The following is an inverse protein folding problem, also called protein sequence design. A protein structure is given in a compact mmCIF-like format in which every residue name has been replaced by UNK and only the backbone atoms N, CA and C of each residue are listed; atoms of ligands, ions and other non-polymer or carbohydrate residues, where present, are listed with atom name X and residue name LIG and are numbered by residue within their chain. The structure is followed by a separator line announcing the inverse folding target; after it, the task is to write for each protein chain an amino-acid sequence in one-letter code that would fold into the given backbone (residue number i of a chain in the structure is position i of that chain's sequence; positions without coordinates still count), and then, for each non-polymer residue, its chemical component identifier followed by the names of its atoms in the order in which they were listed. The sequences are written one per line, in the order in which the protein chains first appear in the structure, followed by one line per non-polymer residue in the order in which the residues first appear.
data_IF_478438622529
#
_entry.id   IF_478438622529
#
_cell.length_a   1.000
_cell.length_b   1.000
_cell.length_c   1.000
_cell.angle_alpha   90.00
_cell.angle_beta   90.00
_cell.angle_gamma   90.00
#
_symmetry.space_group_name_H-M   'P 1'
#
loop_
_entity.id
_entity.type
_entity.pdbx_description
1 polymer ?
#
# COMPACT_ATOMS: atom_id res chain seq x y z
N UNK A 1 -54.43 -65.22 30.97
CA UNK A 1 -55.47 -64.15 29.53
C UNK A 1 -55.58 -62.51 30.27
N UNK A 2 -54.68 -61.98 29.24
CA UNK A 2 -54.24 -61.52 28.20
C UNK A 2 -53.35 -60.33 28.44
N UNK A 3 -52.07 -60.29 27.78
CA UNK A 3 -51.96 -59.01 27.95
C UNK A 3 -52.59 -58.53 26.76
N UNK A 4 -53.56 -56.74 26.61
CA UNK A 4 -52.81 -55.47 25.86
C UNK A 4 -52.69 -54.34 26.23
N UNK A 5 -51.56 -54.07 25.86
CA UNK A 5 -51.03 -52.68 25.79
C UNK A 5 -52.24 -52.07 24.28
N UNK A 6 -52.87 -50.90 24.81
CA UNK A 6 -53.25 -50.10 23.27
C UNK A 6 -52.81 -48.26 23.48
N UNK A 7 -51.91 -48.07 22.64
CA UNK A 7 -51.61 -46.51 22.57
C UNK A 7 -52.61 -45.74 21.70
N UNK A 8 -52.41 -44.26 22.23
CA UNK A 8 -53.27 -43.43 22.06
C UNK A 8 -52.73 -42.00 21.76
N UNK A 9 -52.48 -41.17 21.03
CA UNK A 9 -51.24 -40.42 20.35
C UNK A 9 -51.71 -39.04 20.54
N UNK A 10 -50.76 -38.55 21.04
CA UNK A 10 -51.22 -36.72 20.76
C UNK A 10 -50.95 -36.00 19.70
N UNK A 11 -51.97 -35.46 19.05
CA UNK A 11 -51.72 -34.62 18.34
C UNK A 11 -51.75 -33.52 18.65
N UNK A 12 -50.33 -32.12 18.62
CA UNK A 12 -49.83 -30.77 18.84
C UNK A 12 -50.72 -30.28 17.78
N UNK A 13 -51.68 -29.43 17.54
CA UNK A 13 -51.71 -28.64 16.44
C UNK A 13 -51.01 -27.33 16.29
N UNK A 14 -49.59 -26.98 15.38
CA UNK A 14 -49.23 -26.27 15.48
C UNK A 14 -49.59 -25.25 14.31
N UNK A 15 -49.86 -23.72 15.27
CA UNK A 15 -50.32 -22.04 14.63
C UNK A 15 -49.14 -21.81 13.79
N UNK A 16 -49.81 -21.29 12.32
CA UNK A 16 -49.16 -20.62 11.83
C UNK A 16 -49.52 -18.91 11.78
N UNK A 17 -48.47 -18.30 11.90
CA UNK A 17 -48.51 -17.11 11.90
C UNK A 17 -48.81 -16.17 10.70
N UNK A 18 -49.17 -15.13 10.62
CA UNK A 18 -49.00 -14.72 9.38
C UNK A 18 -48.52 -13.99 8.85
N UNK A 19 -48.18 -14.08 7.22
CA UNK A 19 -46.94 -13.50 6.78
C UNK A 19 -46.95 -12.29 6.71
N UNK A 20 -45.51 -11.60 7.13
CA UNK A 20 -44.48 -10.40 7.18
C UNK A 20 -45.02 -10.00 5.21
N UNK A 21 -45.33 -8.99 4.76
CA UNK A 21 -45.56 -8.37 3.80
C UNK A 21 -43.77 -7.59 3.41
N UNK A 22 -43.68 -7.85 1.88
CA UNK A 22 -42.66 -7.70 1.37
C UNK A 22 -41.92 -6.49 1.38
N UNK A 23 -40.92 -6.53 2.49
CA UNK A 23 -40.63 -4.67 2.55
C UNK A 23 -39.85 -4.25 1.29
N UNK A 24 -40.27 -3.46 0.68
CA UNK A 24 -39.88 -3.43 -0.90
C UNK A 24 -38.74 -2.35 -0.95
N UNK A 25 -37.64 -2.33 -1.83
CA UNK A 25 -36.83 -2.14 -2.10
C UNK A 25 -36.12 -0.46 -1.96
N UNK A 26 -35.67 -0.50 -0.91
CA UNK A 26 -34.90 0.82 -0.60
C UNK A 26 -33.85 0.79 0.14
N UNK A 27 -32.55 0.19 -0.43
CA UNK A 27 -31.35 -0.09 -0.53
C UNK A 27 -30.53 -0.39 -2.14
N UNK A 28 -29.98 0.22 -2.68
CA UNK A 28 -29.38 -0.43 -3.60
C UNK A 28 -28.39 -1.60 -3.20
N UNK A 29 -28.33 -2.87 -2.76
CA UNK A 29 -27.21 -3.82 -2.49
C UNK A 29 -26.10 -2.96 -3.40
N UNK A 30 -25.07 -3.03 -3.18
CA UNK A 30 -23.89 -2.53 -3.50
C UNK A 30 -23.64 -3.72 -4.48
N UNK A 31 -23.60 -3.94 -5.60
CA UNK A 31 -23.78 -4.72 -6.85
C UNK A 31 -22.87 -5.65 -6.16
N UNK A 32 -23.01 -6.86 -6.20
CA UNK A 32 -22.24 -7.89 -6.07
C UNK A 32 -20.49 -7.90 -7.16
N UNK A 33 -19.95 -7.77 -6.59
CA UNK A 33 -18.59 -7.48 -7.69
C UNK A 33 -18.99 -8.77 -8.47
N UNK A 34 -18.91 -8.76 -9.52
CA UNK A 34 -18.73 -9.87 -10.87
C UNK A 34 -17.36 -9.95 -11.20
N UNK A 35 -16.28 -11.17 -9.94
CA UNK A 35 -15.51 -11.33 -10.43
C UNK A 35 -14.80 -11.98 -11.69
N UNK A 36 -15.99 -12.90 -12.35
CA UNK A 36 -15.77 -13.57 -13.76
C UNK A 36 -15.42 -12.30 -15.02
N UNK A 37 -16.47 -11.33 -15.29
CA UNK A 37 -16.91 -10.37 -15.79
C UNK A 37 -15.54 -9.35 -15.47
N UNK A 38 -14.66 -9.37 -14.15
CA UNK A 38 -13.55 -8.39 -13.48
C UNK A 38 -12.50 -8.97 -14.33
N UNK A 39 -12.15 -10.28 -14.47
CA UNK A 39 -11.47 -11.15 -14.45
C UNK A 39 -11.05 -10.95 -16.61
N UNK A 40 -12.39 -11.25 -16.92
CA UNK A 40 -12.51 -11.36 -18.65
C UNK A 40 -12.51 -9.78 -19.12
N UNK A 41 -12.41 -9.21 -18.08
CA UNK A 41 -12.25 -7.72 -19.01
C UNK A 41 -10.53 -6.93 -18.74
N UNK A 42 -10.01 -7.42 -17.00
CA UNK A 42 -8.58 -6.86 -17.21
C UNK A 42 -7.74 -7.38 -17.59
N UNK A 43 -7.36 -8.81 -17.61
CA UNK A 43 -6.48 -9.80 -17.47
C UNK A 43 -5.95 -9.93 -18.59
N UNK A 44 -6.46 -9.14 -19.61
CA UNK A 44 -5.11 -8.79 -20.89
C UNK A 44 -4.61 -7.91 -20.76
N UNK A 45 -4.54 -7.03 -19.57
CA UNK A 45 -3.84 -6.57 -19.67
C UNK A 45 -2.68 -6.41 -18.62
N UNK A 46 -2.79 -7.43 -17.86
CA UNK A 46 -1.63 -8.18 -17.15
C UNK A 46 -0.88 -9.22 -17.78
N UNK A 47 0.57 -9.09 -17.41
CA UNK A 47 1.75 -9.29 -17.63
C UNK A 47 2.44 -10.46 -16.48
N UNK A 48 2.95 -11.61 -17.67
CA UNK A 48 4.08 -12.43 -16.84
C UNK A 48 5.73 -11.36 -17.27
N UNK A 49 6.42 -11.12 -15.56
CA UNK A 49 7.66 -10.35 -16.09
C UNK A 49 8.71 -10.91 -15.58
N UNK A 50 9.75 -11.89 -16.49
CA UNK A 50 10.66 -12.66 -16.40
C UNK A 50 12.11 -12.03 -16.63
N UNK A 51 13.04 -12.69 -15.48
CA UNK A 51 14.35 -12.26 -15.32
C UNK A 51 14.84 -13.62 -15.39
N UNK A 52 16.66 -13.87 -15.95
CA UNK A 52 17.68 -14.71 -15.47
C UNK A 52 17.55 -15.29 -13.61
N UNK A 53 16.75 -14.51 -13.06
CA UNK A 53 16.77 -14.88 -11.39
C UNK A 53 15.94 -14.85 -10.49
N UNK A 54 14.83 -14.22 -11.33
CA UNK A 54 13.17 -13.93 -10.97
C UNK A 54 12.59 -14.27 -11.76
N UNK A 55 10.79 -14.44 -11.28
CA UNK A 55 9.93 -14.35 -11.96
C UNK A 55 8.37 -13.82 -11.01
N UNK A 56 7.93 -12.68 -12.08
CA UNK A 56 6.67 -12.28 -11.08
C UNK A 56 5.91 -11.79 -12.10
N UNK A 57 4.80 -10.47 -12.01
CA UNK A 57 3.91 -9.85 -13.00
C UNK A 57 4.19 -8.80 -12.72
N UNK A 58 3.10 -8.33 -13.85
CA UNK A 58 3.26 -6.56 -13.77
C UNK A 58 1.99 -6.39 -14.43
N UNK A 59 1.58 -5.47 -14.75
CA UNK A 59 0.25 -5.15 -15.65
C UNK A 59 0.62 -3.84 -17.00
N UNK A 60 0.18 -3.53 -17.98
CA UNK A 60 0.10 -2.42 -18.67
C UNK A 60 -0.37 -1.38 -18.14
N UNK A 61 0.30 0.00 -17.72
CA UNK A 61 0.00 0.90 -17.29
C UNK A 61 -0.37 2.03 -18.19
N UNK A 62 -1.74 2.68 -17.74
CA UNK A 62 -2.34 3.45 -18.95
C UNK A 62 -1.24 5.04 -18.32
N UNK A 63 -0.25 5.27 -18.84
CA UNK A 63 0.27 6.51 -18.92
C UNK A 63 -0.40 8.05 -19.11
N UNK A 64 -1.81 8.16 -18.77
CA UNK A 64 -2.09 9.13 -19.53
C UNK A 64 -1.29 10.65 -18.79
N UNK A 65 -1.25 10.64 -17.66
CA UNK A 65 -0.01 11.98 -16.80
C UNK A 65 1.26 11.84 -16.54
N UNK A 66 1.93 10.79 -17.71
CA UNK A 66 3.40 11.32 -17.85
C UNK A 66 3.80 12.06 -18.79
N UNK A 67 4.17 13.09 -18.14
CA UNK A 67 5.15 14.33 -19.36
C UNK A 67 5.85 13.81 -20.23
N UNK A 68 6.27 12.60 -20.53
CA UNK A 68 7.69 12.44 -20.97
C UNK A 68 7.04 10.82 -21.89
N UNK A 69 5.71 10.78 -22.38
CA UNK A 69 5.29 9.43 -23.48
C UNK A 69 5.58 10.25 -24.91
N UNK A 70 6.85 10.83 -25.39
CA UNK A 70 7.50 10.70 -25.98
C UNK A 70 7.70 10.35 -27.50
N UNK A 71 7.14 8.89 -27.30
CA UNK A 71 7.05 8.25 -28.33
C UNK A 71 5.86 7.30 -28.47
N UNK A 72 5.17 7.60 -29.05
CA UNK A 72 4.08 6.95 -30.06
C UNK A 72 4.82 5.27 -30.50
N UNK A 73 3.84 4.62 -29.49
CA UNK A 73 4.03 3.15 -29.62
C UNK A 73 4.61 2.47 -28.47
N UNK A 74 5.39 3.27 -27.62
CA UNK A 74 5.79 2.38 -25.95
C UNK A 74 4.56 2.25 -25.17
N UNK A 75 4.78 0.84 -24.62
CA UNK A 75 3.85 0.71 -23.35
C UNK A 75 4.74 0.40 -22.41
N UNK A 76 4.39 0.91 -21.53
CA UNK A 76 4.86 0.90 -20.28
C UNK A 76 3.77 -0.42 -19.49
N UNK A 77 4.92 -1.08 -18.14
CA UNK A 77 4.51 -1.84 -17.87
C UNK A 77 4.95 -1.36 -16.30
N UNK A 78 3.97 -1.45 -15.42
CA UNK A 78 4.30 -1.76 -13.69
C UNK A 78 4.55 -2.85 -13.56
N UNK A 79 5.78 -3.06 -12.49
CA UNK A 79 5.72 -4.03 -11.33
C UNK A 79 6.52 -3.65 -10.54
N UNK A 80 7.22 -4.49 -9.94
CA UNK A 80 7.60 -4.67 -8.58
C UNK A 80 8.98 -4.09 -8.54
N UNK A 81 9.95 -3.10 -7.77
CA UNK A 81 11.42 -3.46 -8.10
C UNK A 81 12.27 -5.11 -7.94
N UNK A 82 11.89 -5.60 -6.78
CA UNK A 82 12.39 -6.94 -6.39
C UNK A 82 12.18 -7.79 -7.59
N UNK A 83 11.00 -8.11 -8.09
CA UNK A 83 11.01 -8.43 -9.79
C UNK A 83 11.82 -8.25 -10.90
N UNK A 84 12.26 -7.44 -10.68
CA UNK A 84 13.43 -6.82 -11.83
C UNK A 84 14.84 -6.62 -11.38
N UNK A 85 14.92 -7.58 -9.80
CA UNK A 85 16.46 -6.74 -9.45
C UNK A 85 17.51 -7.30 -9.80
N UNK A 86 18.86 -6.37 -10.38
CA UNK A 86 19.98 -7.08 -10.89
C UNK A 86 19.63 -7.47 -12.17
N UNK A 87 18.67 -7.16 -12.98
CA UNK A 87 18.23 -7.42 -14.49
C UNK A 87 18.74 -5.72 -15.02
N UNK A 88 18.79 -5.48 -16.67
CA UNK A 88 18.76 -4.49 -17.12
C UNK A 88 17.75 -4.32 -18.33
N UNK A 89 17.21 -6.16 -19.06
CA UNK A 89 16.56 -6.04 -19.66
C UNK A 89 15.60 -7.54 -19.22
N UNK A 90 14.51 -7.55 -19.40
CA UNK A 90 12.92 -8.68 -18.91
C UNK A 90 12.24 -9.15 -19.79
N UNK A 91 12.38 -10.20 -20.24
CA UNK A 91 11.18 -10.87 -20.90
C UNK A 91 10.12 -10.73 -20.30
N UNK A 92 8.38 -10.29 -20.99
CA UNK A 92 7.54 -9.58 -20.37
C UNK A 92 6.66 -10.32 -21.59
N UNK A 93 6.05 -11.14 -20.92
CA UNK A 93 5.11 -11.83 -21.73
C UNK A 93 3.45 -12.16 -21.89
N UNK A 94 2.74 -11.33 -22.78
CA UNK A 94 1.47 -11.72 -21.80
C UNK A 94 0.49 -12.25 -22.65
N UNK A 95 -1.13 -12.23 -22.66
CA UNK A 95 -1.53 -13.29 -23.18
C UNK A 95 -1.40 -13.90 -24.39
N UNK A 96 -1.53 -15.39 -24.44
CA UNK A 96 -1.66 -15.92 -25.50
C UNK A 96 -0.11 -16.32 -25.68
N UNK A 97 0.67 -16.30 -24.44
CA UNK A 97 1.79 -16.53 -25.11
C UNK A 97 2.83 -15.60 -26.24
N UNK A 98 2.40 -14.55 -25.75
CA UNK A 98 3.18 -13.21 -26.90
C UNK A 98 4.45 -12.94 -26.04
N UNK A 99 5.58 -13.35 -26.29
CA UNK A 99 6.88 -12.89 -25.44
C UNK A 99 7.39 -11.43 -26.18
N UNK A 100 7.68 -10.73 -25.54
CA UNK A 100 8.40 -9.32 -25.94
C UNK A 100 9.64 -8.87 -24.96
N UNK A 101 10.18 -8.40 -25.64
CA UNK A 101 11.97 -7.73 -24.73
C UNK A 101 11.47 -6.17 -23.77
N UNK A 102 11.50 -6.74 -22.86
CA UNK A 102 11.47 -4.72 -21.88
C UNK A 102 12.48 -4.28 -21.69
N UNK A 103 12.48 -3.33 -21.60
CA UNK A 103 13.91 -2.47 -20.98
C UNK A 103 13.18 -1.98 -19.74
N UNK A 104 14.15 -1.89 -18.62
CA UNK A 104 13.59 -1.22 -17.57
C UNK A 104 14.04 0.24 -17.22
N UNK A 105 13.29 1.01 -17.44
CA UNK A 105 13.04 2.73 -17.45
C UNK A 105 13.89 2.83 -16.16
N UNK A 106 13.10 2.64 -14.99
CA UNK A 106 13.38 3.11 -13.88
C UNK A 106 12.92 2.18 -12.49
N UNK A 107 13.10 2.31 -11.52
CA UNK A 107 12.48 1.39 -10.32
C UNK A 107 13.00 2.50 -8.85
N UNK A 108 12.34 1.43 -8.13
CA UNK A 108 12.60 2.18 -6.87
C UNK A 108 12.41 1.15 -5.63
N UNK A 109 13.53 0.90 -4.87
CA UNK A 109 13.57 -0.12 -3.34
C UNK A 109 12.50 0.45 -2.54
N UNK A 110 12.70 1.78 -2.48
CA UNK A 110 12.11 2.32 -1.32
C UNK A 110 9.88 2.54 -1.95
N UNK A 111 9.56 2.18 -2.94
CA UNK A 111 8.22 2.04 -2.75
C UNK A 111 7.99 0.47 -3.56
N UNK A 112 9.07 -0.61 -4.19
CA UNK A 112 8.91 -1.60 -4.19
C UNK A 112 8.09 -1.41 -5.66
N UNK A 113 8.81 -0.37 -6.73
CA UNK A 113 8.07 -0.17 -8.08
C UNK A 113 9.18 -0.54 -8.90
N UNK A 114 8.77 -0.52 -10.05
CA UNK A 114 9.44 -1.13 -11.33
C UNK A 114 8.93 -0.42 -12.63
N UNK A 115 9.37 0.20 -13.30
CA UNK A 115 8.93 0.66 -14.81
C UNK A 115 9.64 -0.61 -15.84
N UNK A 116 8.71 -1.28 -16.70
CA UNK A 116 9.19 -1.61 -17.81
C UNK A 116 8.53 -1.05 -19.18
N UNK A 117 9.69 -0.55 -20.10
CA UNK A 117 9.40 0.29 -21.43
C UNK A 117 9.62 -1.31 -22.71
N UNK A 118 8.28 -1.77 -23.34
CA UNK A 118 8.25 -2.53 -24.08
C UNK A 118 7.44 -1.79 -24.97
N UNK A 119 8.38 -1.61 -26.40
CA UNK A 119 8.50 -1.05 -27.77
C UNK A 119 7.67 -1.66 -28.65
N UNK A 120 7.29 -2.88 -28.49
CA UNK A 120 6.39 -3.54 -29.68
C UNK A 120 5.77 -4.63 -28.79
N UNK A 121 4.64 -3.93 -27.78
CA UNK A 121 3.78 -4.87 -27.21
C UNK A 121 2.59 -5.08 -28.72
N UNK A 122 1.75 -6.09 -28.31
CA UNK A 122 0.63 -6.80 -28.86
C UNK A 122 -0.16 -5.80 -29.78
N UNK A 123 -0.85 -5.55 -30.25
CA UNK A 123 -1.78 -4.85 -31.15
C UNK A 123 -2.96 -4.78 -29.79
N UNK A 124 -4.03 -4.12 -29.63
CA UNK A 124 -4.77 -3.90 -28.67
C UNK A 124 -4.93 -4.29 -27.13
N UNK A 125 -3.07 -4.42 -26.81
CA UNK A 125 -3.04 -4.14 -25.36
C UNK A 125 -3.36 -2.85 -24.87
N UNK A 126 -4.70 -2.72 -24.21
CA UNK A 126 -4.81 -1.92 -23.02
C UNK A 126 -4.03 -1.88 -21.88
N UNK A 127 -3.93 -0.49 -21.16
CA UNK A 127 -3.50 -0.38 -20.15
C UNK A 127 -4.14 -0.03 -18.96
N UNK A 128 -4.25 -0.21 -17.66
CA UNK A 128 -5.87 -0.64 -16.74
C UNK A 128 -5.62 1.48 -15.83
N UNK A 129 -6.54 2.05 -15.97
CA UNK A 129 -6.36 2.74 -15.04
C UNK A 129 -6.30 2.57 -13.52
N UNK A 130 -5.51 3.71 -13.29
CA UNK A 130 -5.20 3.86 -11.73
C UNK A 130 -6.42 4.75 -11.19
N UNK A 131 -7.13 4.04 -9.91
CA UNK A 131 -7.67 5.00 -9.11
C UNK A 131 -7.99 5.88 -8.56
N UNK A 132 -7.96 7.25 -8.84
CA UNK A 132 -8.18 8.84 -8.32
C UNK A 132 -7.80 8.77 -6.79
N UNK A 133 -8.63 7.71 -6.23
CA UNK A 133 -8.26 7.97 -4.54
C UNK A 133 -7.93 6.40 -4.00
N UNK A 134 -7.24 6.50 -3.06
CA UNK A 134 -6.79 5.09 -2.17
C UNK A 134 -8.37 4.70 -1.91
N UNK A 135 -8.58 3.36 -1.70
CA UNK A 135 -9.62 2.69 -1.53
C UNK A 135 -10.01 2.98 -0.07
N UNK A 136 -11.42 2.32 0.18
CA UNK A 136 -12.30 2.29 1.54
C UNK A 136 -11.73 0.73 2.46
N UNK A 137 -11.81 0.87 3.70
CA UNK A 137 -11.93 -0.14 3.96
C UNK A 137 -13.08 -1.18 3.76
N UNK A 138 -13.30 -2.24 3.57
CA UNK A 138 -14.22 -3.18 3.32
C UNK A 138 -15.11 -2.90 2.04
N UNK A 139 -13.82 -2.20 1.31
CA UNK A 139 -14.20 -2.49 -0.81
C UNK A 139 -13.61 -3.68 -1.24
N UNK A 140 -14.53 -4.43 -1.63
CA UNK A 140 -14.24 -5.34 -2.55
C UNK A 140 -13.25 -5.41 -3.41
N UNK A 141 -12.07 -6.16 -3.60
CA UNK A 141 -10.64 -5.89 -4.40
C UNK A 141 -10.49 -7.46 -4.69
N UNK A 142 -9.91 -7.69 -6.31
CA UNK A 142 -9.09 -8.67 -6.32
C UNK A 142 -7.87 -8.64 -7.08
N UNK A 143 -6.77 -9.30 -6.83
CA UNK A 143 -5.59 -9.37 -7.15
C UNK A 143 -5.32 -10.32 -7.94
N UNK A 144 -4.88 -9.78 -9.65
CA UNK A 144 -4.56 -10.22 -10.60
C UNK A 144 -3.12 -10.69 -10.57
N UNK A 145 -2.56 -11.60 -11.32
CA UNK A 145 -1.29 -12.21 -11.47
C UNK A 145 -1.39 -12.99 -12.77
N UNK A 146 -0.17 -13.51 -13.19
CA UNK A 146 0.33 -14.06 -14.25
C UNK A 146 1.52 -14.56 -14.32
N UNK A 147 1.66 -15.76 -13.23
CA UNK A 147 2.39 -16.70 -12.86
C UNK A 147 2.90 -17.55 -13.84
N UNK A 148 3.92 -17.81 -14.07
CA UNK A 148 4.27 -18.85 -15.50
C UNK A 148 3.89 -18.82 -16.28
N UNK A 149 3.04 -18.19 -16.97
CA UNK A 149 2.26 -17.86 -18.41
C UNK A 149 1.39 -18.96 -18.52
N UNK A 150 1.01 -19.96 -17.77
CA UNK A 150 0.09 -21.20 -17.88
C UNK A 150 -1.34 -21.19 -17.15
N UNK A 151 -1.52 -20.11 -16.32
CA UNK A 151 -2.44 -19.83 -15.47
C UNK A 151 -2.54 -18.85 -14.81
N UNK A 152 -3.14 -17.76 -15.50
CA UNK A 152 -3.83 -16.72 -15.75
C UNK A 152 -4.64 -16.93 -14.19
N UNK A 153 -4.72 -15.97 -12.63
CA UNK A 153 -4.72 -15.75 -11.87
C UNK A 153 -5.60 -15.09 -10.96
N UNK A 154 -6.35 -15.14 -10.22
CA UNK A 154 -7.59 -14.28 -9.74
C UNK A 154 -7.81 -14.51 -8.28
N UNK A 155 -7.30 -13.77 -7.32
CA UNK A 155 -7.49 -14.53 -6.03
C UNK A 155 -8.79 -13.06 -5.33
N UNK A 156 -8.93 -12.94 -4.79
CA UNK A 156 -10.40 -11.90 -4.21
C UNK A 156 -10.43 -11.87 -2.73
N UNK A 157 -10.77 -10.45 -2.30
CA UNK A 157 -11.09 -10.00 -0.81
C UNK A 157 -11.54 -8.35 -0.33
N UNK A 158 -10.91 -8.16 0.40
CA UNK A 158 -11.29 -6.98 0.83
C UNK A 158 -10.33 -6.06 1.22
N UNK A 159 -10.59 -4.68 0.91
CA UNK A 159 -9.55 -3.60 1.85
C UNK A 159 -9.82 -3.82 3.17
N UNK A 160 -8.92 -4.74 3.70
CA UNK A 160 -8.72 -4.69 5.71
C UNK A 160 -7.95 -3.48 6.44
N UNK A 161 -7.39 -2.64 5.42
CA UNK A 161 -6.33 -1.88 6.15
C UNK A 161 -5.91 -0.47 5.23
N UNK A 162 -5.40 0.64 5.50
CA UNK A 162 -5.00 1.57 4.58
C UNK A 162 -3.72 1.94 5.65
N UNK A 163 -2.98 2.58 4.99
CA UNK A 163 -1.68 3.60 5.38
C UNK A 163 -0.76 2.89 6.19
N UNK A 164 -0.75 1.65 5.86
CA UNK A 164 0.56 0.64 6.32
C UNK A 164 1.76 1.36 6.01
N UNK A 165 2.54 0.48 6.89
CA UNK A 165 4.08 0.58 6.45
C UNK A 165 4.27 -0.90 6.65
N UNK A 166 5.50 -1.33 5.56
CA UNK A 166 5.63 -2.79 5.46
C UNK A 166 7.24 -2.25 5.42
N UNK A 167 7.78 -3.12 6.59
CA UNK A 167 8.84 -3.39 7.32
C UNK A 167 9.32 -4.41 5.90
N UNK A 168 10.89 -3.89 5.29
CA UNK A 168 11.80 -4.35 4.04
C UNK A 168 13.19 -5.25 5.19
N UNK A 169 13.73 -6.10 4.34
CA UNK A 169 14.67 -6.66 4.90
C UNK A 169 16.04 -5.71 5.08
N UNK A 170 15.82 -4.62 4.18
CA UNK A 170 16.96 -3.35 4.46
C UNK A 170 16.98 -2.50 5.01
N UNK A 171 16.15 -2.34 6.31
CA UNK A 171 16.09 -1.90 7.35
C UNK A 171 14.99 -0.47 6.84
N UNK A 172 14.37 -0.29 6.44
CA UNK A 172 13.59 0.53 5.80
C UNK A 172 11.93 -0.11 5.84
N UNK A 173 11.02 1.25 5.67
CA UNK A 173 9.77 0.54 5.41
C UNK A 173 9.11 1.43 4.24
N UNK A 174 8.49 0.87 3.77
CA UNK A 174 7.56 0.98 2.57
C UNK A 174 6.07 1.72 3.25
N UNK A 175 6.23 2.92 2.76
CA UNK A 175 5.01 3.63 3.20
C UNK A 175 3.45 3.51 2.54
N UNK A 176 2.47 3.93 3.05
CA UNK A 176 1.18 3.93 2.57
C UNK A 176 0.51 3.01 1.44
N UNK A 177 0.88 1.57 2.33
CA UNK A 177 0.57 0.42 1.74
C UNK A 177 -1.17 0.02 2.12
N UNK A 178 -1.68 -0.31 0.90
CA UNK A 178 -3.16 -0.91 1.38
C UNK A 178 -2.85 -2.68 1.92
N UNK A 179 -3.52 -3.10 2.55
CA UNK A 179 -3.72 -4.35 3.64
C UNK A 179 -5.26 -5.11 3.24
N UNK A 180 -5.00 -6.20 2.32
CA UNK A 180 -5.93 -6.87 2.08
C UNK A 180 -6.10 -8.43 2.51
N UNK A 181 -7.35 -8.84 2.68
CA UNK A 181 -7.40 -10.62 3.11
C UNK A 181 -7.49 -11.66 1.52
N UNK A 182 -7.75 -10.91 0.15
CA UNK A 182 -7.30 -11.19 -0.86
C UNK A 182 -5.36 -12.07 -0.95
N UNK A 183 -5.74 -13.16 -1.37
CA UNK A 183 -4.11 -14.58 -1.06
C UNK A 183 -3.21 -13.34 -2.17
N UNK A 184 -2.38 -12.98 -1.66
CA UNK A 184 -0.73 -12.79 -2.43
C UNK A 184 0.20 -13.79 -1.86
N UNK A 185 0.81 -13.81 -3.23
CA UNK A 185 1.70 -14.74 -3.32
C UNK A 185 2.90 -14.51 -4.71
N UNK A 186 4.24 -15.20 -4.48
CA UNK A 186 5.24 -14.44 -5.48
C UNK A 186 4.37 -14.87 -6.73
N UNK A 187 3.94 -15.37 -7.46
CA UNK A 187 2.94 -15.59 -8.73
C UNK A 187 2.19 -13.84 -8.97
N UNK A 188 1.33 -13.55 -8.30
CA UNK A 188 0.67 -12.48 -8.20
C UNK A 188 1.14 -10.70 -7.91
N UNK A 189 2.87 -11.11 -7.37
CA UNK A 189 3.48 -9.93 -7.21
C UNK A 189 4.17 -9.34 -8.20
N UNK A 190 3.97 -8.14 -7.98
CA UNK A 190 4.10 -7.02 -8.96
C UNK A 190 2.98 -6.79 -10.11
N UNK A 191 1.74 -8.02 -10.02
CA UNK A 191 0.27 -7.84 -10.72
C UNK A 191 -0.53 -6.64 -9.98
N UNK A 192 -1.59 -6.55 -10.33
CA UNK A 192 -2.51 -5.08 -9.95
C UNK A 192 -3.66 -5.69 -8.96
N UNK A 193 -3.65 -4.93 -8.10
CA UNK A 193 -5.00 -5.39 -6.93
C UNK A 193 -5.81 -3.89 -7.41
N UNK A 194 -7.23 -4.80 -8.23
CA UNK A 194 -8.52 -4.38 -9.03
C UNK A 194 -9.44 -3.65 -7.95
N UNK A 195 -10.35 -2.57 -8.00
CA UNK A 195 -11.79 -2.69 -7.59
C UNK A 195 -12.35 -3.71 -7.92
N UNK A 196 -13.63 -3.41 -7.93
CA UNK A 196 -14.39 -3.88 -8.97
C UNK A 196 -15.28 -3.43 -10.38
N UNK A 197 -14.80 -2.75 -10.59
CA UNK A 197 -14.63 -1.78 -12.03
C UNK A 197 -13.61 -1.36 -12.83
N UNK A 198 -13.00 -2.24 -12.07
CA UNK A 198 -11.32 -2.81 -13.04
C UNK A 198 -10.51 -1.87 -12.58
N UNK A 199 -10.47 -0.92 -11.84
CA UNK A 199 -9.01 0.26 -11.75
C UNK A 199 -8.48 -0.28 -10.68
N UNK A 200 -7.17 -0.58 -11.07
CA UNK A 200 -6.14 -0.40 -9.99
C UNK A 200 -5.99 0.39 -8.33
N UNK A 201 -5.83 -0.52 -7.77
CA UNK A 201 -6.47 0.28 -6.48
C UNK A 201 -4.59 -0.51 -5.41
N UNK A 202 -3.83 -1.02 -6.23
CA UNK A 202 -2.63 -1.21 -6.11
C UNK A 202 -1.60 -2.21 -6.23
N UNK A 203 -0.40 -2.09 -6.08
CA UNK A 203 0.63 -3.35 -6.55
C UNK A 203 0.79 -3.78 -5.78
N UNK A 204 0.47 -5.55 -5.83
CA UNK A 204 0.49 -6.61 -5.31
C UNK A 204 2.29 -6.40 -4.41
N UNK A 205 2.59 -7.17 -3.31
CA UNK A 205 4.10 -7.21 -3.20
C UNK A 205 4.11 -8.21 -2.50
N UNK A 206 4.44 -9.31 -2.79
CA UNK A 206 4.82 -10.88 -1.95
C UNK A 206 5.82 -10.66 -1.28
N UNK A 207 6.24 -11.82 -0.33
CA UNK A 207 7.56 -11.80 0.03
C UNK A 207 8.09 -10.70 1.32
N UNK A 208 7.92 -9.40 1.67
CA UNK A 208 8.75 -8.67 1.87
C UNK A 208 7.72 -8.49 3.13
N UNK A 209 8.38 -9.19 4.38
CA UNK A 209 8.17 -9.45 5.59
C UNK A 209 6.59 -9.89 5.63
N UNK A 210 6.49 -11.40 5.61
CA UNK A 210 4.96 -11.80 6.23
C UNK A 210 5.23 -12.42 6.60
N UNK A 211 6.24 -12.10 8.25
CA UNK A 211 6.40 -12.96 9.32
C UNK A 211 5.30 -13.60 9.78
N UNK A 212 4.91 -14.71 9.34
CA UNK A 212 3.96 -15.54 10.02
C UNK A 212 2.14 -15.14 10.31
N UNK A 213 2.22 -14.31 9.41
CA UNK A 213 0.78 -13.61 9.07
C UNK A 213 -0.04 -14.56 7.86
N UNK A 214 -1.07 -15.50 8.26
CA UNK A 214 -1.54 -16.29 6.80
C UNK A 214 -3.00 -14.88 6.95
N UNK A 215 -3.17 -14.56 5.51
CA UNK A 215 -4.15 -13.99 5.04
C UNK A 215 -3.91 -12.43 5.21
N UNK A 216 -2.61 -11.99 5.15
CA UNK A 216 -2.12 -10.53 5.47
C UNK A 216 -1.95 -10.28 4.26
N UNK A 217 -2.15 -9.90 2.92
CA UNK A 217 -1.55 -9.42 1.61
C UNK A 217 -1.54 -7.65 1.56
N UNK A 218 -0.66 -7.58 1.34
CA UNK A 218 -0.07 -5.64 0.79
C UNK A 218 0.11 -5.96 -0.44
N UNK A 219 -0.49 -4.05 -0.78
CA UNK A 219 -0.16 -3.49 -1.87
C UNK A 219 0.09 -1.87 -2.20
N UNK A 220 1.19 -2.10 -2.88
CA UNK A 220 1.71 -0.57 -3.04
C UNK A 220 0.31 0.35 -3.25
N UNK A 221 -0.42 1.72 -2.72
CA UNK A 221 -1.19 2.63 -3.00
C UNK A 221 -1.27 3.04 -4.04
N UNK A 222 -2.81 3.71 -4.76
CA UNK A 222 -2.26 4.14 -6.28
C UNK A 222 -1.78 5.64 -5.62
N UNK A 223 -1.70 6.22 -4.71
CA UNK A 223 -1.21 7.48 -4.58
C UNK A 223 0.26 7.28 -4.34
N UNK A 224 0.71 6.16 -4.35
CA UNK A 224 2.29 5.63 -4.18
C UNK A 224 2.61 5.94 -5.25
N UNK A 225 1.78 4.95 -6.15
CA UNK A 225 2.20 4.45 -7.76
C UNK A 225 1.89 5.79 -8.73
N UNK A 226 1.01 6.53 -8.09
CA UNK A 226 0.26 8.20 -9.00
C UNK A 226 2.10 9.19 -8.80
N UNK A 227 2.49 8.68 -7.64
CA UNK A 227 3.37 9.93 -7.27
C UNK A 227 4.93 9.26 -7.91
N UNK A 228 5.06 8.10 -7.81
CA UNK A 228 6.67 7.52 -8.10
C UNK A 228 6.52 7.09 -9.80
N UNK A 229 5.84 6.18 -10.22
CA UNK A 229 5.73 5.90 -11.70
C UNK A 229 5.92 6.72 -13.08
N UNK A 230 5.41 8.24 -12.52
CA UNK A 230 5.79 8.82 -13.94
C UNK A 230 7.24 9.49 -13.49
N UNK A 231 8.03 9.84 -12.67
CA UNK A 231 9.12 10.28 -12.11
C UNK A 231 10.08 8.81 -12.81
N UNK A 232 9.86 7.97 -12.25
CA UNK A 232 10.50 6.70 -13.06
C UNK A 232 10.52 6.72 -14.49
N UNK A 233 9.68 7.38 -15.29
CA UNK A 233 9.05 7.06 -16.64
C UNK A 233 10.32 7.99 -17.18
N UNK A 234 10.02 9.17 -16.05
CA UNK A 234 10.83 10.36 -16.52
C UNK A 234 12.33 10.73 -16.44
N UNK A 235 12.84 10.62 -15.17
CA UNK A 235 14.49 9.99 -14.62
C UNK A 235 15.02 9.09 -14.50
N UNK A 236 13.94 8.04 -14.28
CA UNK A 236 14.69 6.48 -13.98
C UNK A 236 14.71 6.37 -12.08
N UNK A 237 14.53 7.23 -11.86
CA UNK A 237 14.71 7.31 -10.38
C UNK A 237 13.28 7.95 -9.84
N UNK A 238 13.75 8.06 -8.09
CA UNK A 238 12.07 9.41 -7.71
C UNK A 238 12.75 9.55 -6.40
N UNK A 239 12.92 10.64 -5.96
CA UNK A 239 13.58 11.49 -4.53
C UNK A 239 12.92 11.81 -3.96
N UNK A 240 13.24 10.29 -3.01
CA UNK A 240 12.17 10.43 -1.83
C UNK A 240 12.67 11.93 -0.87
N UNK A 241 11.50 12.24 0.06
CA UNK A 241 11.14 13.06 1.01
C UNK A 241 11.38 12.34 2.04
N UNK A 242 12.65 13.39 2.71
CA UNK A 242 12.73 13.04 4.07
C UNK A 242 12.81 14.51 5.44
N UNK A 243 12.79 13.91 6.36
CA UNK A 243 12.73 15.18 7.42
C UNK A 243 13.85 14.89 8.50
N UNK A 244 15.30 13.68 8.41
CA UNK A 244 16.20 13.18 9.70
C UNK A 244 15.74 12.77 10.61
N UNK A 245 14.25 12.33 10.85
CA UNK A 245 13.64 12.09 12.01
C UNK A 245 13.65 10.38 12.46
N UNK A 246 13.90 10.35 13.81
CA UNK A 246 13.62 8.80 14.19
C UNK A 246 12.27 9.18 15.30
N UNK A 247 10.97 8.57 15.23
CA UNK A 247 10.21 9.25 16.23
C UNK A 247 9.04 7.90 16.71
N UNK A 248 8.67 8.19 17.66
CA UNK A 248 7.63 7.14 18.04
C UNK A 248 6.47 7.45 18.61
N UNK A 249 4.95 6.36 18.68
CA UNK A 249 4.11 7.13 18.76
C UNK A 249 3.88 7.63 20.22
N UNK A 250 3.34 8.44 20.68
CA UNK A 250 3.31 8.59 22.42
C UNK A 250 1.97 7.81 23.13
N UNK A 251 2.65 6.91 23.96
CA UNK A 251 1.89 5.67 24.61
C UNK A 251 1.57 6.48 25.80
N UNK A 252 0.73 5.88 26.60
CA UNK A 252 0.56 6.23 28.16
C UNK A 252 1.60 6.52 29.19
N UNK A 253 2.79 5.53 28.70
CA UNK A 253 3.82 5.44 29.58
C UNK A 253 4.90 6.65 29.13
N UNK A 254 4.91 6.96 27.77
CA UNK A 254 5.46 8.21 27.26
C UNK A 254 5.06 9.44 27.66
N UNK A 255 3.58 9.71 27.76
CA UNK A 255 2.74 10.54 27.98
C UNK A 255 3.12 10.77 29.45
N UNK A 256 2.65 10.18 30.60
CA UNK A 256 3.00 10.07 31.93
C UNK A 256 4.74 10.65 32.25
N UNK A 257 5.61 9.83 32.08
CA UNK A 257 7.27 10.35 31.74
C UNK A 257 7.48 11.64 31.53
N UNK A 258 6.67 12.64 30.45
CA UNK A 258 6.75 13.36 30.21
C UNK A 258 5.98 14.54 30.97
N UNK A 259 4.87 13.94 31.17
CA UNK A 259 3.81 15.41 31.87
C UNK A 259 2.90 15.44 30.94
N UNK A 260 2.49 14.95 30.27
CA UNK A 260 1.57 15.21 28.49
C UNK A 260 0.21 14.59 29.24
N UNK A 261 -0.70 16.16 28.78
CA UNK A 261 -2.00 15.74 29.01
C UNK A 261 -2.66 14.68 27.99
N UNK A 262 -1.78 14.04 26.92
CA UNK A 262 -2.66 13.65 26.13
C UNK A 262 -1.24 12.35 25.31
N UNK A 263 -2.37 11.65 25.34
CA UNK A 263 -1.78 10.13 24.73
C UNK A 263 -1.71 10.13 22.77
N UNK A 264 -1.12 11.54 21.81
CA UNK A 264 -1.33 11.43 21.01
C UNK A 264 -0.06 12.17 20.44
N UNK A 265 0.16 11.70 19.22
CA UNK A 265 1.27 12.95 18.36
C UNK A 265 2.59 11.60 18.54
N UNK A 266 3.41 12.30 17.86
CA UNK A 266 4.87 12.01 17.83
C UNK A 266 5.96 12.14 17.85
N UNK A 267 6.33 11.70 19.27
CA UNK A 267 7.42 12.15 20.64
C UNK A 267 8.63 11.70 19.71
N UNK A 268 9.92 12.65 18.80
CA UNK A 268 11.29 13.02 18.48
C UNK A 268 12.43 12.69 19.29
N UNK A 269 12.20 10.78 19.02
CA UNK A 269 13.58 9.89 20.12
C UNK A 269 14.74 10.49 19.00
N UNK A 270 15.24 11.04 18.15
CA UNK A 270 16.33 11.72 17.90
C UNK A 270 16.12 12.72 16.32
N UNK A 271 17.33 13.69 16.25
CA UNK A 271 17.14 14.32 15.29
C UNK A 271 18.66 14.06 14.48
N UNK A 272 18.74 13.59 13.25
CA UNK A 272 19.61 13.19 12.35
C UNK A 272 20.74 14.43 12.48
N UNK A 273 21.94 14.84 12.56
CA UNK A 273 22.55 15.80 13.07
C UNK A 273 23.27 17.31 11.94
N UNK A 274 23.32 16.39 11.42
CA UNK A 274 23.14 17.32 9.87
C UNK A 274 21.88 17.15 8.86
N UNK A 275 20.97 16.78 9.09
CA UNK A 275 19.61 16.49 8.56
C UNK A 275 18.82 17.63 8.47
N UNK A 276 17.62 17.39 7.54
CA UNK A 276 16.61 18.62 7.44
C UNK A 276 16.03 19.53 8.74
N UNK A 277 16.16 18.36 9.50
CA UNK A 277 14.88 19.12 11.18
C UNK A 277 15.98 19.16 12.15
N UNK A 278 17.68 19.40 11.82
CA UNK A 278 18.62 19.61 12.67
C UNK A 278 18.23 21.18 13.61
N UNK A 279 17.58 22.10 12.32
CA UNK A 279 18.09 23.38 13.62
C UNK A 279 16.29 23.46 13.77
N UNK A 280 15.47 23.07 13.65
CA UNK A 280 13.99 23.24 13.73
C UNK A 280 13.82 22.04 14.78
N UNK A 281 13.86 20.95 14.82
CA UNK A 281 13.24 20.43 15.75
C UNK A 281 14.61 19.79 16.87
N UNK A 282 14.24 19.03 18.62
CA UNK A 282 14.75 18.43 19.44
C UNK A 282 14.12 17.44 19.50
N UNK A 283 15.31 16.43 19.53
CA UNK A 283 15.03 15.19 20.03
C UNK A 283 15.12 14.85 21.97
N UNK A 284 14.68 13.70 22.15
CA UNK A 284 14.52 13.21 23.33
C UNK A 284 16.02 13.32 24.11
N UNK A 285 15.91 13.99 25.21
CA UNK A 285 17.21 14.16 25.98
C UNK A 285 17.83 13.47 26.55
N UNK A 286 17.07 12.44 27.10
CA UNK A 286 17.33 11.38 28.38
C UNK A 286 16.26 10.09 27.82
N UNK A 287 16.60 8.41 28.57
CA UNK A 287 15.52 7.65 28.34
C UNK A 287 15.45 6.95 29.40
N UNK A 288 14.16 7.22 30.05
CA UNK A 288 14.08 6.71 30.96
C UNK A 288 13.24 5.12 31.00
N UNK A 289 12.93 4.53 32.11
CA UNK A 289 12.54 3.23 32.40
C UNK A 289 11.20 3.44 33.23
N UNK A 290 10.18 2.93 32.30
CA UNK A 290 8.76 2.85 33.01
C UNK A 290 8.34 1.16 32.64
N UNK A 291 8.73 0.66 33.97
CA UNK A 291 8.63 -0.55 33.93
C UNK A 291 9.44 -1.55 33.36
N UNK A 292 9.21 -2.37 32.05
CA UNK A 292 10.47 -2.92 31.39
C UNK A 292 10.83 -1.93 29.80
N UNK A 293 9.83 -1.11 30.21
CA UNK A 293 10.34 -0.09 28.66
C UNK A 293 10.93 1.04 28.64
N UNK A 294 11.85 1.57 27.72
CA UNK A 294 12.33 2.34 27.34
C UNK A 294 11.62 3.21 27.12
N UNK A 295 11.43 4.25 27.62
CA UNK A 295 10.98 5.81 27.23
C UNK A 295 11.99 6.82 26.89
N UNK A 296 11.72 7.86 25.58
CA UNK A 296 12.23 8.51 25.76
C UNK A 296 11.51 9.99 26.29
N UNK A 297 12.40 10.69 26.92
CA UNK A 297 12.03 11.99 27.72
C UNK A 297 12.67 13.15 27.36
N UNK A 298 11.90 14.12 26.99
CA UNK A 298 12.26 15.52 26.55
C UNK A 298 12.11 15.51 25.23
N UNK A 299 12.46 16.65 24.68
CA UNK A 299 12.43 17.12 22.99
C UNK A 299 11.24 17.51 22.43
N UNK A 300 11.29 17.08 21.44
CA UNK A 300 9.59 17.73 21.24
C UNK A 300 8.84 16.28 20.89
N UNK A 301 7.37 16.73 21.07
CA UNK A 301 6.45 15.77 20.57
C UNK A 301 5.37 16.59 19.22
N UNK A 302 5.46 16.19 18.15
CA UNK A 302 5.19 16.61 16.46
C UNK A 302 3.23 15.90 16.92
N UNK A 303 2.86 17.20 16.66
CA UNK A 303 1.66 16.86 16.47
C UNK A 303 0.34 17.27 15.16
N UNK A 304 0.75 17.58 14.45
CA UNK A 304 0.70 17.86 13.44
C UNK A 304 1.63 18.08 12.08
N UNK A 305 1.03 18.28 10.92
CA UNK A 305 2.22 18.83 9.65
C UNK A 305 0.95 19.70 8.91
N UNK A 306 1.11 20.91 8.37
CA UNK A 306 0.53 21.65 7.54
C UNK A 306 -1.00 21.38 8.02
N UNK A 307 -1.63 21.41 9.65
CA UNK A 307 -2.48 21.46 10.67
C UNK A 307 -3.17 20.17 10.13
N UNK A 308 -2.81 18.73 9.36
CA UNK A 308 -3.14 18.05 9.32
C UNK A 308 -2.82 16.53 10.86
N UNK A 309 -3.50 16.59 11.38
CA UNK A 309 -2.96 15.52 12.58
C UNK A 309 -2.44 14.15 12.72
N UNK A 310 -1.44 14.53 12.80
CA UNK A 310 -0.63 12.76 13.88
C UNK A 310 -0.85 12.18 14.24
N UNK A 311 -1.76 10.77 13.88
CA UNK A 311 -1.87 9.67 14.89
C UNK A 311 -0.87 8.67 15.20
N UNK A 312 0.14 8.51 13.97
CA UNK A 312 1.15 7.54 14.01
C UNK A 312 2.40 7.37 13.24
N UNK A 313 3.22 7.35 13.08
CA UNK A 313 4.20 7.09 12.38
C UNK A 313 3.93 7.36 11.00
N UNK A 314 3.35 6.10 10.59
CA UNK A 314 2.83 5.80 9.32
C UNK A 314 1.75 6.86 8.66
N UNK A 315 1.58 7.93 8.72
CA UNK A 315 0.84 8.91 9.02
C UNK A 315 1.89 10.09 8.39
N UNK A 316 2.99 10.09 9.39
CA UNK A 316 4.00 10.88 8.61
C UNK A 316 4.44 10.24 7.41
N UNK A 317 4.78 9.62 7.25
CA UNK A 317 5.55 8.67 5.92
C UNK A 317 4.89 9.08 4.99
N UNK A 318 3.30 8.33 4.94
CA UNK A 318 2.61 8.89 4.06
C UNK A 318 2.22 10.09 3.85
N UNK A 319 2.21 10.83 4.46
CA UNK A 319 2.31 12.22 4.23
C UNK A 319 3.15 13.02 3.36
N UNK A 320 4.66 12.84 4.03
CA UNK A 320 6.19 12.94 3.05
C UNK A 320 6.07 12.54 1.74
N UNK A 321 5.34 11.35 1.18
CA UNK A 321 5.39 10.75 0.24
C UNK A 321 4.46 11.11 -0.50
N UNK A 322 3.36 11.31 -0.13
CA UNK A 322 2.16 11.56 -0.78
C UNK A 322 2.10 13.48 -1.32
N UNK A 323 2.09 14.26 -0.21
CA UNK A 323 2.12 15.58 -0.31
C UNK A 323 3.48 16.42 -0.72
N UNK A 324 4.36 15.66 -0.29
CA UNK A 324 5.68 17.11 -0.55
C UNK A 324 6.87 16.31 -1.65
N UNK A 325 7.99 17.07 -2.01
CA UNK A 325 9.06 16.43 -2.44
C UNK A 325 10.06 17.21 -1.64
N UNK A 326 11.32 16.83 -2.37
CA UNK A 326 12.54 17.50 -1.93
C UNK A 326 12.46 18.90 -2.11
N UNK A 327 12.82 19.85 -1.15
CA UNK A 327 12.92 21.34 -1.12
C UNK A 327 11.34 21.98 -0.78
N UNK A 328 10.81 21.55 -0.56
CA UNK A 328 9.43 22.03 -0.04
C UNK A 328 9.56 22.41 1.72
N UNK A 329 8.56 23.55 1.72
CA UNK A 329 9.03 23.54 3.29
C UNK A 329 7.06 23.32 3.79
N UNK A 330 7.52 22.47 5.30
CA UNK A 330 6.15 22.06 5.92
C UNK A 330 5.78 22.65 7.07
N UNK A 331 5.47 23.46 7.47
CA UNK A 331 4.87 23.34 8.86
C UNK A 331 4.58 22.57 9.84
N UNK A 332 5.11 22.38 10.66
CA UNK A 332 5.08 21.42 12.14
C UNK A 332 4.55 22.08 13.12
N UNK A 333 3.76 21.64 13.51
CA UNK A 333 2.75 21.37 15.19
C UNK A 333 3.66 20.88 16.15
N UNK A 334 4.33 21.69 16.97
CA UNK A 334 5.19 20.90 18.12
C UNK A 334 4.66 21.20 19.29
N UNK A 335 4.51 20.34 20.66
CA UNK A 335 4.95 20.39 21.92
C UNK A 335 6.03 20.52 22.41
N UNK A 336 6.75 21.72 22.83
CA UNK A 336 7.78 21.85 23.57
C UNK A 336 7.74 22.61 24.57
N UNK A 337 8.34 22.02 25.93
CA UNK A 337 8.05 22.64 27.91
C UNK A 337 6.62 22.85 27.43
N UNK A 338 5.99 21.83 27.40
CA UNK A 338 4.36 22.14 27.75
C UNK A 338 3.76 23.00 26.69
N UNK A 339 4.55 24.00 25.74
CA UNK A 339 3.73 24.87 24.89
C UNK A 339 3.78 24.27 23.84
N UNK A 340 2.78 24.56 22.69
CA UNK A 340 2.30 24.27 21.44
C UNK A 340 3.28 25.43 20.62
N UNK A 341 3.98 25.14 19.84
CA UNK A 341 4.97 25.76 19.24
C UNK A 341 4.60 25.59 17.28
N UNK A 342 5.05 26.42 16.45
CA UNK A 342 5.00 25.82 14.92
C UNK A 342 6.73 26.08 14.36
N UNK A 343 6.98 25.45 13.81
CA UNK A 343 8.10 25.08 13.13
C UNK A 343 7.98 24.96 11.98
N UNK A 344 9.07 25.54 10.90
CA UNK A 344 8.74 25.51 9.41
C UNK A 344 10.25 24.77 9.96
N UNK A 345 10.20 23.64 8.92
CA UNK A 345 11.09 22.66 8.19
C UNK A 345 11.20 22.35 6.66
N UNK A 346 12.29 22.46 6.07
CA UNK A 346 12.39 22.26 5.02
C UNK A 346 12.82 20.83 4.52
N UNK A 347 11.45 19.96 3.72
CA UNK A 347 11.85 18.36 3.18
C UNK A 347 13.22 18.65 1.98
N UNK A 348 14.33 17.47 3.26
CA UNK A 348 14.95 17.04 2.05
C UNK A 348 15.23 16.03 1.31
N UNK A 349 15.97 15.19 0.68
CA UNK A 349 15.76 14.20 0.08
C UNK A 349 16.69 13.08 0.98
N UNK A 350 16.54 12.04 0.52
CA UNK A 350 16.76 10.72 1.77
C UNK A 350 17.88 10.28 1.02
N UNK A 351 18.84 10.52 1.75
CA UNK A 351 20.49 9.68 1.07
C UNK A 351 20.34 8.11 0.85
N UNK A 352 20.86 7.83 0.00
CA UNK A 352 20.58 6.43 -0.52
C UNK A 352 21.57 5.52 0.79
N UNK A 353 20.35 4.37 0.31
CA UNK A 353 20.28 3.32 1.91
C UNK A 353 22.23 2.44 1.89
N UNK A 354 22.24 2.43 0.50
CA UNK A 354 23.87 2.16 0.08
C UNK A 354 24.88 2.53 -0.33
N UNK A 355 24.38 4.07 0.36
CA UNK A 355 25.59 4.93 0.20
C UNK A 355 27.08 4.68 -0.20
N UNK A 356 26.69 5.50 -1.43
CA UNK A 356 27.80 5.84 -2.77
C UNK A 356 29.03 6.75 -1.99
#
# INVERSE_FOLDING_TARGET
MTVLLVAGSVGGVMAIAPGAAPVGDTEQRQSACDYQSLFDETIGSVVSVRTSSGQGSGFVYNAANATNTNTTGDTYVVTNAHVVDGASEVEVEFDGNEFRSGSIVGRSAYADLAVVNVSDAPAGTAGLSLADTDPQRGERVAALGNPFGLEETITHGIVSGLNRTLPTELGFEIPNVVQTDAPISPGNSGGPLVNCDGDVVGVNTAGIAQQGAENIGFAVSPSVVERVVPELVDDGEFDYPFLGLRTTPVTPAIADANDLNRTAGLAVVSVLEDGPSADALQGATEVETVGDRPVPVGGDVILAIDGQQLGNGEALGTYLLTETLPGDTVEMTVLRDGEVRRVQVTVGERPDPMGT
#
